data_IF_676560909052
#
_entry.id   IF_676560909052
#
_cell.length_a   1.000
_cell.length_b   1.000
_cell.length_c   1.000
_cell.angle_alpha   90.00
_cell.angle_beta   90.00
_cell.angle_gamma   90.00
#
_symmetry.space_group_name_H-M   'P 1'
#
loop_
_entity.id
_entity.type
_entity.pdbx_description
1 polymer ?
#
# COMPACT_ATOMS: atom_id res chain seq x y z
N UNK A 1 19.16 -3.36 29.11
CA UNK A 1 18.64 -4.59 29.45
C UNK A 1 17.80 -3.86 30.44
N UNK A 2 18.06 -2.42 30.98
CA UNK A 2 17.46 -2.02 32.50
C UNK A 2 16.25 -1.35 32.10
N UNK A 3 16.55 -0.62 31.01
CA UNK A 3 15.07 0.23 30.28
C UNK A 3 14.16 -0.86 29.35
N UNK A 4 14.23 -1.71 29.42
CA UNK A 4 13.20 -2.80 28.67
C UNK A 4 12.39 -3.65 29.61
N UNK A 5 13.15 -4.05 30.69
CA UNK A 5 12.77 -4.39 32.21
C UNK A 5 11.95 -3.51 33.09
N UNK A 6 12.20 -1.85 32.89
CA UNK A 6 11.09 -0.97 33.35
C UNK A 6 9.75 -1.08 32.74
N UNK A 7 9.91 -1.33 31.48
CA UNK A 7 8.81 -1.33 30.21
C UNK A 7 7.85 -2.52 30.64
N UNK A 8 8.53 -3.58 30.64
CA UNK A 8 7.89 -4.63 31.23
C UNK A 8 7.25 -4.54 32.30
N UNK A 9 7.52 -4.28 33.30
CA UNK A 9 6.75 -4.31 34.53
C UNK A 9 5.97 -3.11 34.46
N UNK A 10 6.05 -2.07 34.08
CA UNK A 10 4.80 -1.10 34.04
C UNK A 10 3.69 -1.91 32.96
N UNK A 11 3.72 -2.17 31.84
CA UNK A 11 2.83 -2.91 31.01
C UNK A 11 1.93 -4.19 31.95
N UNK A 12 2.90 -4.90 32.64
CA UNK A 12 2.67 -5.72 33.10
C UNK A 12 1.26 -5.09 34.72
N UNK A 13 2.04 -4.01 35.41
CA UNK A 13 1.07 -3.65 36.29
C UNK A 13 0.26 -2.96 35.38
N UNK A 14 -0.14 -2.89 34.11
CA UNK A 14 -1.41 -2.14 33.77
C UNK A 14 -2.61 -3.24 33.24
N UNK A 15 -2.09 -4.89 33.53
CA UNK A 15 -2.66 -5.80 32.83
C UNK A 15 -2.41 -5.95 31.07
N UNK A 16 -1.73 -5.29 30.62
CA UNK A 16 -1.32 -4.81 29.26
C UNK A 16 -0.14 -6.00 28.88
N UNK A 17 -0.98 -6.84 28.18
CA UNK A 17 0.18 -7.89 27.43
C UNK A 17 1.41 -7.06 26.88
N UNK A 18 2.93 -7.51 27.20
CA UNK A 18 3.75 -6.66 26.38
C UNK A 18 5.04 -7.57 25.58
N UNK A 19 5.42 -7.47 24.50
CA UNK A 19 5.57 -8.41 23.68
C UNK A 19 7.02 -7.42 23.40
N UNK A 20 8.84 -8.30 23.06
CA UNK A 20 9.74 -7.39 22.62
C UNK A 20 9.97 -8.14 21.00
N UNK A 21 9.82 -7.29 19.99
CA UNK A 21 9.70 -7.83 18.17
C UNK A 21 11.35 -7.30 18.61
N UNK A 22 11.85 -8.61 17.75
CA UNK A 22 13.22 -8.39 17.84
C UNK A 22 13.44 -8.58 15.91
N UNK A 23 14.37 -8.61 15.48
CA UNK A 23 14.75 -8.87 13.91
C UNK A 23 14.14 -10.22 13.57
N UNK A 24 14.37 -11.45 14.18
CA UNK A 24 13.91 -12.75 14.37
C UNK A 24 12.09 -12.88 13.77
N UNK A 25 12.59 -12.71 12.23
CA UNK A 25 11.39 -12.83 11.14
C UNK A 25 11.68 -12.31 10.21
N UNK A 26 12.18 -11.41 10.29
CA UNK A 26 11.68 -10.52 9.00
C UNK A 26 12.94 -11.00 7.87
N UNK A 27 13.18 -12.15 7.90
CA UNK A 27 13.59 -13.62 6.62
C UNK A 27 13.06 -13.48 5.84
N UNK A 28 11.89 -12.53 5.57
CA UNK A 28 10.97 -13.72 4.43
C UNK A 28 10.23 -12.75 3.40
N UNK A 29 9.32 -12.93 3.11
CA UNK A 29 8.04 -12.41 2.02
C UNK A 29 7.83 -11.07 2.43
N UNK A 30 7.88 -11.10 3.89
CA UNK A 30 7.50 -9.58 4.52
C UNK A 30 8.26 -8.79 4.52
N UNK A 31 9.63 -8.53 4.53
CA UNK A 31 10.45 -7.87 5.01
C UNK A 31 10.90 -7.83 3.35
N UNK A 32 10.79 -8.67 2.28
CA UNK A 32 11.23 -8.32 1.17
C UNK A 32 9.96 -7.14 0.64
N UNK A 33 9.03 -7.15 0.75
CA UNK A 33 7.82 -6.10 0.87
C UNK A 33 8.01 -5.06 1.18
N UNK A 34 8.04 -5.14 2.59
CA UNK A 34 8.64 -3.82 3.07
C UNK A 34 9.58 -3.11 2.67
N UNK A 35 11.12 -3.79 2.43
CA UNK A 35 12.02 -3.20 1.51
C UNK A 35 11.52 -2.31 0.40
N UNK A 36 10.40 -3.24 -0.39
CA UNK A 36 9.74 -2.68 -1.63
C UNK A 36 9.22 -1.35 -1.40
N UNK A 37 8.18 -1.23 -0.27
CA UNK A 37 7.71 -0.27 -0.28
C UNK A 37 8.41 0.88 0.53
N UNK A 38 9.18 0.48 1.73
CA UNK A 38 10.04 1.91 2.10
C UNK A 38 11.22 2.35 0.94
N UNK A 39 11.57 1.55 0.60
CA UNK A 39 12.11 2.08 -1.07
C UNK A 39 11.59 3.53 -2.28
N UNK A 40 10.20 3.20 -1.70
CA UNK A 40 9.41 3.96 -3.03
C UNK A 40 8.94 5.32 -2.11
N UNK A 41 8.65 5.08 -0.57
CA UNK A 41 8.84 5.99 0.35
C UNK A 41 9.97 7.57 0.18
N UNK A 42 11.40 7.11 0.09
CA UNK A 42 12.19 7.61 -0.55
C UNK A 42 11.85 8.39 -1.71
N UNK A 43 11.48 7.79 -2.78
CA UNK A 43 10.93 7.98 -4.11
C UNK A 43 9.96 9.07 -4.44
N UNK A 44 9.24 9.26 -3.50
CA UNK A 44 8.27 10.03 -3.12
C UNK A 44 8.55 11.44 -2.24
N UNK A 45 9.54 11.10 -1.73
CA UNK A 45 10.23 12.52 -0.79
C UNK A 45 11.11 13.26 -2.15
N UNK A 46 11.62 12.09 -3.15
CA UNK A 46 12.26 12.96 -4.80
C UNK A 46 11.45 13.48 -5.28
N UNK A 47 10.58 13.49 -5.28
CA UNK A 47 9.05 14.26 -6.17
C UNK A 47 8.46 13.21 -7.26
N UNK A 48 8.81 12.09 -6.91
CA UNK A 48 7.97 11.00 -7.65
C UNK A 48 6.50 10.69 -7.09
N UNK A 49 5.60 11.20 -8.55
CA UNK A 49 4.14 11.22 -8.17
C UNK A 49 3.42 9.82 -9.24
N UNK A 50 2.77 8.84 -8.71
CA UNK A 50 2.10 8.33 -9.72
C UNK A 50 1.08 9.06 -10.16
N UNK A 51 1.02 8.27 -11.60
CA UNK A 51 -0.21 9.36 -12.77
C UNK A 51 -1.46 8.38 -12.16
N UNK A 52 -2.16 9.59 -12.33
CA UNK A 52 -3.46 9.10 -11.80
C UNK A 52 -4.79 8.67 -12.11
N UNK A 53 -4.57 8.32 -13.43
CA UNK A 53 -4.87 7.56 -14.56
C UNK A 53 -4.53 6.13 -14.35
N UNK A 54 -3.13 5.72 -14.03
CA UNK A 54 -2.95 4.41 -13.53
C UNK A 54 -3.67 4.07 -12.01
N UNK A 55 -3.66 5.21 -11.54
CA UNK A 55 -4.12 4.33 -10.08
C UNK A 55 -5.69 4.18 -9.98
N UNK A 56 -6.44 4.71 -10.66
CA UNK A 56 -7.87 4.79 -11.04
C UNK A 56 -8.36 3.30 -11.71
N UNK A 57 -7.19 2.86 -13.14
CA UNK A 57 -7.35 2.03 -13.54
C UNK A 57 -7.12 0.24 -12.50
N UNK A 58 -5.93 1.00 -11.87
CA UNK A 58 -5.29 -0.51 -11.02
C UNK A 58 -6.83 -0.87 -10.08
N UNK A 59 -7.19 0.39 -9.31
CA UNK A 59 -8.75 0.37 -8.58
C UNK A 59 -9.77 -0.21 -9.02
N UNK A 60 -10.24 -0.23 -10.16
CA UNK A 60 -10.84 -0.68 -11.11
C UNK A 60 -10.91 -1.91 -11.63
N UNK A 61 -9.73 -2.49 -12.33
CA UNK A 61 -9.22 -3.74 -12.29
C UNK A 61 -9.25 -5.03 -10.82
N UNK A 62 -8.88 -4.38 -10.05
CA UNK A 62 -8.91 -4.68 -8.49
C UNK A 62 -10.40 -4.83 -8.10
N UNK A 63 -11.45 -4.02 -8.27
CA UNK A 63 -12.50 -3.91 -7.98
C UNK A 63 -13.54 -5.22 -8.97
N UNK A 64 -12.60 -5.31 -10.22
CA UNK A 64 -13.18 -6.04 -11.15
C UNK A 64 -12.84 -7.93 -10.71
N UNK A 65 -11.69 -8.26 -9.36
CA UNK A 65 -11.48 -9.32 -9.75
C UNK A 65 -10.30 -9.70 -10.59
N UNK A 66 -9.64 -8.87 -11.45
CA UNK A 66 -8.24 -9.65 -12.16
C UNK A 66 -7.76 -10.37 -11.98
N UNK A 67 -7.82 -11.53 -12.68
CA UNK A 67 -7.14 -12.81 -12.14
C UNK A 67 -5.20 -12.65 -12.70
N UNK A 68 -4.91 -11.83 -12.85
CA UNK A 68 -3.51 -11.95 -13.25
C UNK A 68 -2.38 -11.19 -12.03
N UNK A 69 -1.33 -11.63 -12.00
CA UNK A 69 -0.24 -11.34 -11.01
C UNK A 69 -0.29 -9.90 -11.35
N UNK A 70 -0.11 -9.15 -10.39
CA UNK A 70 0.57 -7.53 -10.39
C UNK A 70 1.33 -7.09 -11.29
N UNK A 71 1.77 -7.92 -10.95
CA UNK A 71 3.50 -7.06 -12.04
C UNK A 71 3.34 -7.26 -13.67
N UNK A 72 2.60 -8.37 -14.04
CA UNK A 72 2.29 -8.65 -15.21
C UNK A 72 0.81 -7.80 -15.66
N UNK A 73 -0.01 -7.92 -14.92
CA UNK A 73 -1.05 -6.25 -15.12
C UNK A 73 -0.25 -5.38 -15.56
N UNK A 74 0.28 -4.75 -14.51
CA UNK A 74 0.91 -3.61 -14.53
C UNK A 74 1.96 -3.36 -16.17
N UNK A 75 2.37 -4.12 -16.20
CA UNK A 75 3.17 -4.15 -17.46
C UNK A 75 1.92 -4.55 -18.94
N UNK A 76 0.92 -4.98 -18.42
CA UNK A 76 0.17 -5.02 -19.70
C UNK A 76 -0.55 -3.84 -19.87
N UNK A 77 -1.24 -2.71 -18.39
CA UNK A 77 -1.80 -1.88 -18.45
C UNK A 77 -0.59 -0.62 -19.09
N UNK A 78 0.50 -0.55 -18.89
CA UNK A 78 1.55 0.37 -19.17
C UNK A 78 1.69 0.05 -21.05
N UNK A 79 1.77 -1.29 -21.62
CA UNK A 79 1.41 -1.17 -22.70
C UNK A 79 0.14 -0.88 -23.57
N UNK A 80 -0.81 -1.21 -22.89
CA UNK A 80 -2.12 -1.11 -23.79
C UNK A 80 -2.37 0.48 -23.29
N UNK A 81 -2.49 1.10 -22.34
CA UNK A 81 -2.51 2.46 -22.54
C UNK A 81 -1.73 3.47 -22.97
N UNK A 82 -0.30 3.12 -23.27
CA UNK A 82 0.46 3.82 -23.50
C UNK A 82 1.50 4.75 -22.58
N UNK A 83 1.28 3.86 -21.41
CA UNK A 83 1.58 4.54 -20.23
C UNK A 83 3.21 4.30 -20.22
N UNK A 84 4.20 5.49 -19.82
CA UNK A 84 5.55 5.13 -19.31
C UNK A 84 5.56 3.90 -18.63
N UNK A 85 7.24 3.10 -19.33
CA UNK A 85 7.37 1.89 -18.11
C UNK A 85 7.44 1.76 -17.06
N UNK A 86 6.35 1.17 -16.17
CA UNK A 86 6.59 1.12 -14.70
C UNK A 86 5.55 2.07 -14.10
N UNK A 87 4.83 2.70 -14.70
CA UNK A 87 3.76 3.79 -14.55
C UNK A 87 2.81 3.29 -13.72
N UNK A 88 2.07 1.90 -13.96
CA UNK A 88 1.04 1.15 -12.95
C UNK A 88 2.11 0.79 -11.92
N UNK A 89 3.08 0.43 -12.25
CA UNK A 89 4.35 -0.93 -10.92
C UNK A 89 3.65 0.90 -9.98
N UNK A 90 4.72 1.47 -10.29
CA UNK A 90 4.35 3.14 -9.20
C UNK A 90 2.68 3.45 -8.52
N UNK A 91 2.12 3.34 -9.22
CA UNK A 91 0.61 3.14 -8.76
C UNK A 91 0.66 2.53 -7.45
N UNK A 92 0.82 0.64 -8.28
CA UNK A 92 0.48 0.13 -7.32
C UNK A 92 1.31 0.16 -6.05
N UNK A 93 2.56 0.64 -5.96
CA UNK A 93 3.38 0.78 -4.70
C UNK A 93 2.32 1.86 -3.86
N UNK A 94 2.02 3.42 -4.66
CA UNK A 94 1.42 4.13 -4.38
C UNK A 94 0.11 3.46 -3.34
N UNK A 95 -0.55 2.93 -4.15
CA UNK A 95 -1.53 2.66 -3.32
C UNK A 95 -1.92 1.78 -1.94
N UNK A 96 -0.48 0.99 -1.69
CA UNK A 96 0.15 0.14 -0.76
C UNK A 96 0.46 1.07 0.17
N UNK A 97 1.21 2.17 -0.15
CA UNK A 97 1.92 2.99 0.75
C UNK A 97 1.06 4.07 1.32
N UNK A 98 -0.18 3.90 0.67
CA UNK A 98 -1.08 5.37 1.02
C UNK A 98 -2.56 4.56 1.92
N UNK A 99 -2.19 2.85 1.69
CA UNK A 99 -3.01 2.23 2.86
C UNK A 99 -4.32 1.97 1.99
N UNK A 100 -4.38 2.56 0.93
CA UNK A 100 -5.85 2.12 0.12
C UNK A 100 -5.97 0.64 -0.02
N UNK A 101 -4.75 -0.08 -0.50
CA UNK A 101 -4.93 -1.24 -0.80
C UNK A 101 -4.31 -1.98 0.45
N UNK A 102 -4.60 -3.03 0.68
CA UNK A 102 -3.87 -4.31 1.51
C UNK A 102 -4.03 -5.76 0.99
N UNK A 103 -3.06 -6.59 0.96
CA UNK A 103 -2.93 -7.31 0.63
C UNK A 103 -2.19 -8.42 1.53
N UNK A 104 -1.65 -9.67 1.57
CA UNK A 104 -0.71 -10.53 2.07
C UNK A 104 1.04 -10.34 2.00
N UNK A 105 1.23 -9.73 2.93
CA UNK A 105 2.77 -9.44 2.81
C UNK A 105 3.71 -10.51 3.11
N UNK A 106 3.30 -11.46 3.64
CA UNK A 106 4.07 -13.45 3.80
C UNK A 106 3.73 -14.49 3.30
N UNK A 107 3.06 -14.09 2.36
CA UNK A 107 2.94 -15.39 1.07
C UNK A 107 3.78 -15.23 -0.09
N UNK A 108 3.89 -14.20 -0.64
CA UNK A 108 4.56 -14.04 -1.82
C UNK A 108 5.17 -12.47 -1.64
N UNK A 109 6.15 -11.89 -2.63
CA UNK A 109 6.04 -10.78 -2.97
C UNK A 109 5.13 -10.08 -3.79
N UNK A 110 4.46 -8.85 -3.26
CA UNK A 110 3.37 -8.16 -3.66
C UNK A 110 3.01 -7.82 -5.22
N UNK A 111 3.91 -8.19 -5.91
CA UNK A 111 3.59 -7.89 -7.73
C UNK A 111 3.56 -9.15 -8.54
N UNK A 112 3.83 -10.41 -7.12
CA UNK A 112 3.63 -11.89 -8.20
C UNK A 112 2.16 -11.91 -7.57
N UNK A 113 1.44 -11.89 -6.74
CA UNK A 113 0.32 -11.77 -6.20
C UNK A 113 -1.08 -11.44 -7.05
N UNK A 114 -1.97 -12.70 -7.16
CA UNK A 114 -3.34 -11.51 -8.25
C UNK A 114 -3.24 -10.46 -7.87
N UNK A 115 -3.93 -9.55 -8.60
CA UNK A 115 -4.83 -8.34 -7.72
C UNK A 115 -6.29 -8.57 -7.40
N UNK A 116 -6.78 -10.05 -8.03
CA UNK A 116 -7.62 -10.27 -7.20
C UNK A 116 -7.73 -10.28 -5.89
N UNK A 117 -6.21 -10.87 -5.05
CA UNK A 117 -5.78 -11.01 -3.80
C UNK A 117 -5.79 -9.62 -2.94
N UNK A 118 -5.93 -8.77 -3.69
CA UNK A 118 -5.71 -6.92 -2.96
C UNK A 118 -7.13 -6.90 -2.78
N UNK A 119 -7.49 -6.06 -1.25
CA UNK A 119 -8.51 -5.43 -0.92
C UNK A 119 -8.54 -3.85 -1.21
N UNK A 120 -9.20 -3.23 -1.17
CA UNK A 120 -10.01 -1.74 -0.92
C UNK A 120 -9.81 -1.19 0.43
N UNK A 121 -8.84 -0.97 1.04
CA UNK A 121 -9.28 -0.54 2.11
C UNK A 121 -10.54 0.60 2.18
N UNK A 122 -11.65 0.46 2.62
CA UNK A 122 -12.54 1.31 2.97
C UNK A 122 -12.36 2.31 3.85
N UNK A 123 -12.00 2.12 4.83
CA UNK A 123 -11.61 2.85 5.82
C UNK A 123 -11.18 4.65 5.18
N UNK A 124 -10.26 4.33 4.49
CA UNK A 124 -9.84 5.75 3.98
C UNK A 124 -10.27 6.26 2.45
N UNK A 125 -11.53 5.79 2.08
CA UNK A 125 -12.33 6.24 1.32
C UNK A 125 -12.11 7.43 1.13
N UNK A 126 -11.38 8.41 0.04
CA UNK A 126 -11.28 9.47 -0.34
C UNK A 126 -12.22 10.33 0.42
N UNK A 127 -11.61 11.29 1.39
CA UNK A 127 -12.10 12.49 2.03
C UNK A 127 -12.92 13.24 0.16
N UNK A 128 -14.11 13.48 -0.22
CA UNK A 128 -14.66 13.38 -1.13
C UNK A 128 -14.23 15.62 -1.43
N UNK A 129 -14.30 16.17 -2.59
CA UNK A 129 -14.09 17.06 -3.30
C UNK A 129 -14.91 17.97 -2.84
N UNK A 130 -14.50 19.45 -2.81
CA UNK A 130 -14.91 20.75 -2.09
C UNK A 130 -16.54 20.88 -3.10
N UNK A 131 -17.14 21.41 -2.04
CA UNK A 131 -18.53 21.62 -2.15
C UNK A 131 -18.55 22.74 -2.81
N UNK A 132 -18.71 23.29 -3.94
CA UNK A 132 -19.14 23.90 -4.86
C UNK A 132 -19.89 24.84 -4.80
N UNK A 133 -19.71 26.09 -3.33
CA UNK A 133 -21.14 26.51 -2.83
C UNK A 133 -21.24 27.26 -4.10
N UNK A 134 -22.35 27.36 -5.10
CA UNK A 134 -23.36 28.06 -6.07
C UNK A 134 -23.97 28.91 -5.65
N UNK A 135 -24.03 29.88 -5.30
CA UNK A 135 -24.56 31.39 -4.90
C UNK A 135 -25.43 31.65 -6.06
N UNK A 136 -27.02 31.53 -5.80
CA UNK A 136 -27.91 31.77 -6.98
C UNK A 136 -27.96 33.21 -6.85
N UNK A 137 -27.88 34.15 -7.39
CA UNK A 137 -28.32 35.58 -7.34
C UNK A 137 -30.22 35.13 -7.48
N UNK A 138 -30.27 35.68 -6.70
CA UNK A 138 -32.23 36.34 -7.00
C UNK A 138 -31.96 37.27 -5.80
#
# INVERSE_FOLDING_TARGET
MAKLEIERRYWRNLSVDWYLVVNEGLNGFRALNLDWLFNYELLIRGNVRPQMDCVLRLLAAVRESHPEPAGTACRHFDKRYGSAAGAHVTALRFLFFAHILRGNLEGNKLINQPLASFEINHERALHRSPTVVGHAVA
#
